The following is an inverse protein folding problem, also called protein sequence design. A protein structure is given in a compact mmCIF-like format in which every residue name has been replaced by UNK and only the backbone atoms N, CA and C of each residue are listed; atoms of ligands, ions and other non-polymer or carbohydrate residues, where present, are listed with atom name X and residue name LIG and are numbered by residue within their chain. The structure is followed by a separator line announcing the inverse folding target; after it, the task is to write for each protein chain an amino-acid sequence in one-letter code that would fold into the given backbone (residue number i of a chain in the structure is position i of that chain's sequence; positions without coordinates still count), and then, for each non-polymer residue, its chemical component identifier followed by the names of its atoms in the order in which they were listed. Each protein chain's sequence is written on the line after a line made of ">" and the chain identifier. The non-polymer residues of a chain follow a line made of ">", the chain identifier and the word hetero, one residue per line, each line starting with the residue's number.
data_IF_081356811913
#
_entry.id   IF_081356811913
#
_cell.length_a   1.000
_cell.length_b   1.000
_cell.length_c   1.000
_cell.angle_alpha   90.00
_cell.angle_beta   90.00
_cell.angle_gamma   90.00
#
_symmetry.space_group_name_H-M   'P 1'
#
loop_
_entity.id
_entity.type
_entity.pdbx_description
1 polymer ?
#
# COMPACT_ATOMS: atom_id res chain seq x y z
N UNK A 1 -63.79 21.45 -13.76
CA UNK A 1 -61.75 21.33 -13.89
C UNK A 1 -61.30 20.77 -12.90
N UNK A 2 -60.94 19.28 -12.79
CA UNK A 2 -60.11 18.74 -12.02
C UNK A 2 -59.40 17.11 -12.81
N UNK A 3 -58.46 17.05 -12.25
CA UNK A 3 -57.29 15.65 -12.72
C UNK A 3 -56.47 15.88 -13.77
N UNK A 4 -55.32 15.67 -13.61
CA UNK A 4 -54.23 14.48 -12.67
C UNK A 4 -53.53 14.11 -13.62
N UNK A 5 -52.22 14.06 -13.05
CA UNK A 5 -51.26 13.02 -12.89
C UNK A 5 -50.33 12.97 -14.40
N UNK A 6 -48.56 12.76 -13.67
CA UNK A 6 -47.33 12.72 -14.16
C UNK A 6 -47.43 12.15 -15.37
N UNK A 7 -46.44 12.19 -16.52
CA UNK A 7 -45.45 10.80 -17.09
C UNK A 7 -44.12 11.45 -17.54
N UNK A 8 -43.25 11.34 -17.62
CA UNK A 8 -41.90 11.56 -18.35
C UNK A 8 -41.70 10.41 -18.85
N UNK A 9 -41.22 10.57 -20.24
CA UNK A 9 -40.30 10.20 -21.03
C UNK A 9 -40.22 11.06 -22.55
N UNK A 10 -39.23 11.06 -23.72
CA UNK A 10 -38.66 9.97 -24.08
C UNK A 10 -37.09 11.29 -24.54
N UNK A 11 -36.10 10.40 -24.75
CA UNK A 11 -34.99 10.84 -25.61
C UNK A 11 -34.37 9.83 -26.22
N UNK A 12 -33.97 9.13 -26.84
CA UNK A 12 -32.87 8.20 -27.53
C UNK A 12 -32.27 8.62 -28.51
N UNK A 13 -31.45 9.21 -28.70
CA UNK A 13 -30.32 8.37 -29.93
C UNK A 13 -28.64 8.43 -29.34
N UNK A 14 -28.08 7.63 -29.36
CA UNK A 14 -26.50 7.20 -29.54
C UNK A 14 -25.70 7.88 -29.05
N UNK A 15 -24.60 7.08 -28.01
CA UNK A 15 -23.70 7.62 -27.64
C UNK A 15 -22.71 6.15 -27.75
N UNK A 16 -22.43 5.60 -28.52
CA UNK A 16 -20.88 4.29 -28.34
C UNK A 16 -20.19 4.95 -27.14
N UNK A 17 -20.38 4.34 -26.28
CA UNK A 17 -19.35 4.41 -24.80
C UNK A 17 -17.82 2.98 -24.97
N UNK A 18 -16.84 3.70 -25.60
CA UNK A 18 -15.74 2.60 -25.61
C UNK A 18 -15.09 2.60 -24.46
N UNK A 19 -14.27 1.26 -23.89
CA UNK A 19 -13.76 0.69 -22.63
C UNK A 19 -12.64 1.75 -22.71
N UNK A 20 -12.19 1.80 -21.26
CA UNK A 20 -10.67 1.89 -20.87
C UNK A 20 -10.04 0.56 -19.89
N UNK A 21 -8.54 0.84 -20.98
CA UNK A 21 -7.56 -0.27 -20.59
C UNK A 21 -6.27 0.23 -20.02
N UNK A 22 -5.51 0.26 -19.35
CA UNK A 22 -4.15 0.33 -19.38
C UNK A 22 -3.14 -0.89 -19.67
N UNK A 23 -2.60 -0.12 -21.08
CA UNK A 23 -1.99 -1.42 -22.06
C UNK A 23 -0.48 -0.90 -21.23
N UNK A 24 0.43 -2.09 -21.20
CA UNK A 24 1.60 -1.56 -21.52
C UNK A 24 2.35 -1.79 -22.72
N UNK A 25 3.23 -0.89 -23.04
CA UNK A 25 3.54 -0.68 -24.06
C UNK A 25 5.36 -1.14 -24.03
N UNK A 26 5.61 -2.66 -24.05
CA UNK A 26 6.70 -3.01 -23.95
C UNK A 26 7.72 -2.05 -25.37
N UNK A 27 8.52 -0.97 -25.35
CA UNK A 27 9.52 -0.73 -26.59
C UNK A 27 10.35 -2.11 -26.49
N UNK A 28 10.61 -3.05 -27.16
CA UNK A 28 11.40 -4.11 -27.11
C UNK A 28 12.18 -3.40 -27.91
N UNK A 29 12.98 -2.33 -27.74
CA UNK A 29 14.45 -2.27 -28.95
C UNK A 29 14.93 -2.96 -28.97
N UNK A 30 15.20 -4.49 -29.77
CA UNK A 30 15.99 -5.18 -30.32
C UNK A 30 17.16 -4.33 -31.05
N UNK A 31 17.55 -4.43 -30.13
CA UNK A 31 19.39 -3.72 -31.06
C UNK A 31 19.87 -5.33 -31.71
N UNK A 32 19.69 -5.07 -32.82
CA UNK A 32 20.48 -6.05 -33.49
C UNK A 32 21.90 -6.06 -32.91
N UNK A 33 22.91 -7.11 -32.63
CA UNK A 33 23.65 -6.72 -32.84
C UNK A 33 25.08 -6.23 -33.34
N UNK A 34 25.77 -5.83 -32.75
CA UNK A 34 27.04 -4.99 -33.32
C UNK A 34 28.16 -5.55 -31.92
N UNK A 35 28.85 -6.49 -32.37
CA UNK A 35 30.24 -7.05 -32.07
C UNK A 35 31.02 -5.41 -31.78
N UNK A 36 31.19 -5.12 -30.55
CA UNK A 36 32.23 -4.40 -30.65
C UNK A 36 33.41 -5.20 -29.40
N UNK A 37 34.68 -5.14 -29.66
CA UNK A 37 35.92 -5.96 -28.94
C UNK A 37 36.88 -4.62 -28.44
N UNK A 38 37.28 -4.83 -27.17
CA UNK A 38 38.38 -4.14 -26.42
C UNK A 38 37.93 -2.72 -26.41
N UNK A 39 37.81 -2.13 -25.46
CA UNK A 39 38.95 -1.40 -24.37
C UNK A 39 38.66 -1.79 -22.40
N UNK A 40 40.00 -2.09 -21.88
CA UNK A 40 39.73 -2.23 -20.42
C UNK A 40 40.02 -0.94 -20.20
N UNK A 41 39.82 -1.21 -18.60
CA UNK A 41 38.85 -0.08 -17.66
C UNK A 41 40.61 0.75 -17.54
N UNK A 42 40.27 2.26 -17.09
CA UNK A 42 41.42 2.53 -16.13
C UNK A 42 40.26 3.92 -15.70
N UNK A 43 41.02 3.50 -14.31
CA UNK A 43 40.66 5.13 -12.88
C UNK A 43 41.10 6.37 -13.32
N UNK A 44 40.44 7.28 -12.55
CA UNK A 44 40.52 8.22 -11.63
C UNK A 44 40.08 9.68 -11.90
N UNK A 45 38.99 9.88 -10.64
CA UNK A 45 38.70 11.17 -10.01
C UNK A 45 38.54 12.92 -10.83
N UNK A 46 37.84 13.50 -10.22
CA UNK A 46 37.68 14.97 -9.88
C UNK A 46 36.95 16.02 -11.22
N UNK A 47 36.18 16.75 -10.06
CA UNK A 47 35.54 18.35 -10.53
C UNK A 47 36.12 18.91 -11.80
N UNK A 48 35.51 19.38 -12.79
CA UNK A 48 35.26 20.94 -12.75
C UNK A 48 34.03 21.28 -13.44
N UNK A 49 33.49 22.63 -13.12
CA UNK A 49 32.31 23.33 -14.00
C UNK A 49 32.95 23.46 -15.10
N UNK A 50 31.98 23.50 -16.71
CA UNK A 50 31.83 24.97 -17.40
C UNK A 50 30.43 24.61 -18.33
N UNK A 51 29.98 25.83 -17.95
CA UNK A 51 29.69 26.20 -19.43
C UNK A 51 29.37 25.72 -20.80
N UNK A 52 27.66 26.50 -20.87
CA UNK A 52 27.03 26.04 -22.58
C UNK A 52 28.26 26.71 -23.40
N UNK A 53 27.93 25.95 -24.62
CA UNK A 53 27.49 26.43 -25.68
C UNK A 53 27.61 25.18 -27.37
N UNK A 54 25.96 25.60 -28.04
CA UNK A 54 25.62 25.06 -28.95
C UNK A 54 26.97 24.40 -29.99
N UNK A 55 26.61 23.32 -30.48
CA UNK A 55 26.66 23.09 -31.65
C UNK A 55 25.98 21.65 -32.02
N UNK A 56 24.88 21.97 -33.65
CA UNK A 56 23.95 20.83 -34.10
C UNK A 56 24.60 19.75 -34.73
N UNK A 57 23.89 18.50 -34.07
CA UNK A 57 24.28 17.36 -35.11
C UNK A 57 22.97 17.28 -35.54
N UNK A 58 22.70 17.67 -36.78
CA UNK A 58 21.66 16.88 -37.62
C UNK A 58 21.05 15.22 -37.64
N UNK A 59 20.68 15.16 -37.84
CA UNK A 59 19.64 13.89 -38.13
C UNK A 59 20.37 13.29 -38.94
N UNK A 60 20.09 11.78 -38.04
CA UNK A 60 19.97 10.64 -38.66
C UNK A 60 18.75 9.88 -38.77
N UNK A 61 18.25 9.48 -39.71
CA UNK A 61 16.97 9.44 -39.95
C UNK A 61 16.01 8.26 -39.14
N UNK A 62 15.09 9.20 -38.03
CA UNK A 62 13.69 8.71 -36.91
C UNK A 62 12.98 8.40 -38.78
N UNK A 63 12.57 6.96 -38.72
CA UNK A 63 11.69 6.40 -39.23
C UNK A 63 10.43 7.38 -39.57
N UNK A 64 10.48 7.24 -41.47
CA UNK A 64 9.38 8.17 -41.65
C UNK A 64 8.07 7.20 -41.56
N UNK A 65 8.11 6.15 -41.02
CA UNK A 65 7.06 4.94 -41.29
C UNK A 65 6.05 5.52 -39.83
N UNK A 66 6.15 6.52 -39.01
CA UNK A 66 5.69 6.74 -37.62
C UNK A 66 4.34 8.25 -38.33
N UNK A 67 4.79 9.20 -39.14
CA UNK A 67 4.54 10.25 -39.40
C UNK A 67 3.20 10.26 -40.06
N UNK A 68 2.07 9.40 -40.68
CA UNK A 68 0.93 8.93 -40.49
C UNK A 68 -0.01 9.09 -39.42
N UNK A 69 -0.55 10.27 -38.61
CA UNK A 69 -1.41 10.05 -38.00
C UNK A 69 -2.43 9.99 -38.00
N UNK A 70 -2.88 8.87 -37.49
CA UNK A 70 -4.13 7.84 -38.19
C UNK A 70 -5.64 8.56 -37.61
N UNK A 71 -5.66 9.86 -37.32
CA UNK A 71 -6.72 10.50 -36.70
C UNK A 71 -6.68 12.05 -37.32
N UNK A 72 -6.18 12.11 -38.40
CA UNK A 72 -5.97 13.61 -38.90
C UNK A 72 -7.16 14.74 -38.74
N UNK A 73 -8.44 14.37 -38.38
CA UNK A 73 -9.70 15.16 -37.96
C UNK A 73 -9.90 15.60 -36.76
N UNK A 74 -9.20 15.08 -35.89
CA UNK A 74 -8.69 15.41 -34.11
C UNK A 74 -7.73 16.01 -33.87
N UNK A 75 -7.29 17.22 -33.37
CA UNK A 75 -6.30 18.29 -33.40
C UNK A 75 -5.77 17.34 -31.78
N UNK A 76 -4.36 17.64 -31.41
CA UNK A 76 -3.52 16.96 -30.42
C UNK A 76 -4.24 17.43 -29.39
N UNK A 77 -4.87 18.57 -28.72
CA UNK A 77 -5.24 19.37 -27.52
C UNK A 77 -6.93 18.52 -27.58
N UNK A 78 -7.77 18.13 -28.26
CA UNK A 78 -9.00 18.07 -28.32
C UNK A 78 -8.75 16.18 -27.88
N UNK A 79 -7.82 16.33 -28.46
CA UNK A 79 -7.73 14.46 -28.34
C UNK A 79 -7.26 13.98 -27.01
N UNK A 80 -5.91 15.18 -26.49
CA UNK A 80 -5.19 14.99 -25.24
C UNK A 80 -6.47 15.05 -24.12
N UNK A 81 -7.56 16.18 -24.13
CA UNK A 81 -8.83 16.33 -23.44
C UNK A 81 -10.03 14.85 -23.64
N UNK A 82 -9.81 14.49 -24.59
CA UNK A 82 -10.54 13.59 -25.03
C UNK A 82 -10.79 12.47 -23.70
N UNK A 83 -11.80 11.51 -23.22
CA UNK A 83 -11.73 10.37 -22.28
C UNK A 83 -10.96 9.60 -22.80
N UNK A 84 -11.28 8.97 -24.17
CA UNK A 84 -10.45 7.72 -24.97
C UNK A 84 -8.16 7.71 -24.39
N UNK A 85 -7.81 8.97 -24.06
CA UNK A 85 -6.26 8.76 -24.06
C UNK A 85 -5.69 9.38 -22.48
N UNK A 86 -7.08 9.70 -21.48
CA UNK A 86 -7.05 9.61 -19.92
C UNK A 86 -6.92 8.34 -19.34
N UNK A 87 -5.63 8.16 -18.65
CA UNK A 87 -5.47 6.95 -17.61
C UNK A 87 -6.35 7.55 -16.44
N UNK A 88 -7.83 6.58 -16.39
CA UNK A 88 -8.68 6.72 -15.32
C UNK A 88 -9.15 5.68 -14.26
N UNK A 89 -7.82 5.53 -13.79
CA UNK A 89 -7.74 4.67 -12.43
C UNK A 89 -7.83 5.45 -11.12
N UNK A 90 -8.31 5.29 -10.08
CA UNK A 90 -8.45 5.76 -8.85
C UNK A 90 -6.56 6.24 -8.90
N UNK A 91 -5.77 5.38 -9.02
CA UNK A 91 -4.61 5.15 -8.81
C UNK A 91 -3.90 6.32 -9.51
N UNK A 92 -3.86 6.72 -10.79
CA UNK A 92 -3.29 7.91 -11.72
C UNK A 92 -3.86 8.81 -10.91
N UNK A 93 -5.23 9.41 -10.73
CA UNK A 93 -5.79 10.27 -9.81
C UNK A 93 -5.42 10.66 -8.80
N UNK A 94 -4.98 9.72 -8.44
CA UNK A 94 -4.46 10.20 -6.76
C UNK A 94 -3.33 10.27 -6.69
N UNK A 95 -2.61 9.75 -7.64
CA UNK A 95 -0.99 9.48 -7.14
C UNK A 95 -0.76 9.33 -8.78
N UNK A 96 -0.24 10.89 -9.54
CA UNK A 96 -0.12 11.20 -10.80
C UNK A 96 1.28 10.95 -11.07
N UNK A 97 2.35 10.53 -9.97
CA UNK A 97 3.91 10.31 -10.42
C UNK A 97 3.57 9.02 -10.93
N UNK A 98 2.48 7.88 -10.46
CA UNK A 98 2.52 6.48 -10.59
C UNK A 98 2.35 6.70 -12.59
N UNK A 99 3.55 5.78 -13.02
CA UNK A 99 3.55 5.49 -14.53
C UNK A 99 4.11 7.13 -14.90
N UNK A 100 4.99 8.24 -14.32
CA UNK A 100 5.98 8.69 -14.63
C UNK A 100 7.21 8.42 -14.91
N UNK A 101 7.51 7.22 -13.56
CA UNK A 101 8.88 6.99 -13.28
C UNK A 101 9.27 5.76 -14.63
N UNK A 102 10.52 6.03 -14.92
CA UNK A 102 10.95 4.51 -15.96
C UNK A 102 11.88 3.73 -14.70
N UNK A 103 11.11 2.59 -14.92
CA UNK A 103 11.73 1.37 -14.54
C UNK A 103 12.71 0.75 -14.34
N UNK A 104 13.97 0.73 -14.01
CA UNK A 104 14.95 -0.34 -15.21
C UNK A 104 15.33 -1.54 -14.49
N UNK A 105 14.36 -2.37 -15.61
CA UNK A 105 14.28 -4.10 -14.85
C UNK A 105 15.36 -4.71 -15.89
N UNK A 106 16.10 -4.97 -14.98
CA UNK A 106 17.33 -6.78 -15.62
C UNK A 106 16.08 -7.46 -16.04
N UNK A 107 16.42 -7.87 -17.39
CA UNK A 107 15.71 -9.05 -18.21
C UNK A 107 16.62 -10.23 -17.65
N UNK A 108 15.94 -11.34 -18.70
CA UNK A 108 16.02 -12.78 -17.50
C UNK A 108 17.14 -13.12 -18.35
N UNK A 109 18.26 -12.47 -19.14
CA UNK A 109 19.21 -12.30 -19.82
C UNK A 109 20.23 -11.53 -18.94
N UNK A 110 19.57 -10.67 -17.87
CA UNK A 110 20.24 -9.89 -17.11
C UNK A 110 20.80 -8.78 -17.98
N UNK A 111 20.00 -8.26 -19.30
CA UNK A 111 20.08 -7.13 -19.72
C UNK A 111 19.25 -5.73 -18.86
N UNK A 112 19.67 -4.74 -18.79
CA UNK A 112 19.06 -3.88 -18.02
C UNK A 112 18.28 -2.91 -19.57
N UNK A 113 16.71 -3.12 -19.11
CA UNK A 113 15.19 -2.90 -19.67
C UNK A 113 14.40 -1.46 -18.84
N UNK A 114 14.36 -0.73 -19.82
CA UNK A 114 13.55 0.64 -19.48
C UNK A 114 12.21 0.19 -19.35
N UNK A 115 11.29 0.04 -18.25
CA UNK A 115 9.83 -0.03 -18.41
C UNK A 115 9.26 1.00 -18.02
N UNK A 116 8.15 1.20 -18.87
CA UNK A 116 7.52 2.76 -18.25
C UNK A 116 5.73 2.67 -18.93
N UNK A 117 4.87 3.34 -18.03
CA UNK A 117 3.29 3.18 -18.67
C UNK A 117 2.80 4.29 -19.54
N UNK A 118 2.93 3.88 -20.83
CA UNK A 118 2.26 4.86 -21.89
C UNK A 118 1.01 4.92 -22.01
N UNK A 119 0.50 6.43 -22.49
CA UNK A 119 -0.98 6.07 -23.20
C UNK A 119 -0.95 5.55 -24.36
N UNK A 120 -1.68 4.65 -24.47
CA UNK A 120 -2.43 3.56 -25.49
C UNK A 120 -2.85 4.27 -26.50
N UNK A 121 -2.04 3.95 -27.63
CA UNK A 121 -2.38 4.60 -29.24
C UNK A 121 -2.90 3.72 -29.98
N UNK A 122 -4.10 3.93 -31.11
CA UNK A 122 -4.76 2.69 -31.78
C UNK A 122 -4.09 2.12 -32.40
N UNK A 123 -2.51 2.97 -33.15
CA UNK A 123 -1.73 2.25 -33.39
C UNK A 123 -0.46 1.37 -33.11
N UNK A 124 -0.58 1.08 -31.58
CA UNK A 124 0.15 0.31 -31.10
C UNK A 124 -0.52 -1.30 -30.89
N UNK A 125 0.45 -2.49 -31.02
CA UNK A 125 0.60 -3.75 -30.57
C UNK A 125 0.20 -3.69 -29.21
N UNK A 126 -0.86 -4.72 -28.91
CA UNK A 126 -1.11 -4.81 -26.92
C UNK A 126 -0.46 -5.76 -26.82
N UNK A 127 0.94 -6.35 -25.82
CA UNK A 127 1.62 -7.53 -25.82
C UNK A 127 1.09 -8.10 -24.17
N UNK A 128 0.38 -7.04 -23.20
CA UNK A 128 0.14 -8.01 -22.01
C UNK A 128 -1.11 -6.62 -21.52
N UNK A 129 -1.84 -6.83 -21.31
CA UNK A 129 -2.89 -6.11 -20.54
C UNK A 129 -3.28 -6.40 -18.93
N UNK A 130 -3.41 -4.93 -18.51
CA UNK A 130 -3.10 -4.84 -16.70
C UNK A 130 -4.28 -4.01 -16.48
N UNK A 131 -5.22 -4.92 -15.00
CA UNK A 131 -6.30 -4.06 -14.67
C UNK A 131 -6.33 -3.95 -13.36
N UNK A 132 -6.27 -2.63 -12.68
CA UNK A 132 -6.24 -2.65 -11.26
C UNK A 132 -8.02 -2.69 -10.51
N UNK A 133 -7.45 -4.01 -9.41
CA UNK A 133 -8.81 -4.07 -8.82
C UNK A 133 -8.93 -3.63 -7.52
N UNK A 134 -9.34 -2.47 -7.57
CA UNK A 134 -9.37 -1.18 -6.56
C UNK A 134 -10.49 -0.28 -6.16
N UNK A 135 -10.97 -1.29 -5.59
CA UNK A 135 -12.30 -0.26 -4.51
C UNK A 135 -13.49 0.14 -5.20
N UNK A 136 -13.65 1.30 -6.44
CA UNK A 136 -14.48 2.03 -6.89
C UNK A 136 -14.42 2.13 -8.13
N UNK A 137 -13.22 1.74 -9.03
CA UNK A 137 -13.18 1.90 -10.33
C UNK A 137 -12.90 0.56 -11.31
N UNK A 138 -13.29 -0.20 -11.09
CA UNK A 138 -13.30 -1.49 -11.93
C UNK A 138 -14.16 -2.34 -12.60
N UNK A 139 -14.50 -1.61 -13.73
CA UNK A 139 -15.64 -1.94 -14.19
C UNK A 139 -15.42 -2.98 -15.26
N UNK A 140 -16.16 -4.30 -14.23
CA UNK A 140 -16.08 -5.62 -14.51
C UNK A 140 -16.26 -6.05 -16.29
N UNK A 141 -17.77 -5.43 -16.01
CA UNK A 141 -18.68 -5.39 -17.41
C UNK A 141 -17.82 -4.67 -19.01
N UNK A 142 -16.76 -3.79 -18.50
CA UNK A 142 -16.15 -3.25 -19.59
C UNK A 142 -14.87 -4.18 -20.21
N UNK A 143 -14.62 -4.85 -19.66
CA UNK A 143 -13.23 -5.91 -20.15
C UNK A 143 -13.96 -6.36 -21.16
N UNK A 144 -12.99 -6.19 -22.37
CA UNK A 144 -13.41 -6.89 -23.56
C UNK A 144 -13.80 -8.69 -23.69
N UNK A 145 -15.07 -9.27 -24.22
CA UNK A 145 -14.96 -10.50 -24.60
C UNK A 145 -15.55 -10.67 -25.99
N UNK A 146 -14.46 -11.81 -26.20
CA UNK A 146 -13.50 -13.18 -25.62
C UNK A 146 -12.09 -12.78 -25.15
N UNK A 147 -11.70 -12.60 -24.45
CA UNK A 147 -10.12 -12.65 -24.20
C UNK A 147 -9.21 -13.01 -25.46
N UNK A 148 -8.36 -12.17 -25.83
CA UNK A 148 -7.58 -12.52 -26.23
C UNK A 148 -6.41 -13.81 -26.55
N UNK A 149 -6.16 -15.22 -27.16
CA UNK A 149 -5.67 -16.20 -26.22
C UNK A 149 -4.11 -15.91 -26.40
N UNK A 150 -3.82 -14.67 -26.99
CA UNK A 150 -2.06 -14.43 -27.72
C UNK A 150 -1.67 -13.19 -26.42
N UNK A 151 -2.84 -12.62 -26.08
CA UNK A 151 -2.51 -11.15 -25.06
C UNK A 151 -2.77 -11.72 -23.58
N UNK A 152 -1.75 -12.41 -22.20
CA UNK A 152 -2.09 -12.56 -21.19
C UNK A 152 -2.63 -11.16 -20.42
N UNK A 153 -3.44 -11.58 -20.32
CA UNK A 153 -4.15 -10.74 -18.93
C UNK A 153 -4.11 -10.57 -17.54
N UNK A 154 -3.39 -9.82 -16.75
CA UNK A 154 -3.24 -9.59 -15.38
C UNK A 154 -4.00 -8.58 -14.44
N UNK A 155 -4.22 -9.81 -13.27
CA UNK A 155 -5.08 -8.77 -12.23
C UNK A 155 -4.24 -8.56 -11.17
N UNK A 156 -4.15 -6.84 -11.12
CA UNK A 156 -3.04 -6.14 -9.95
C UNK A 156 -4.31 -5.96 -8.70
N UNK A 157 -3.87 -6.41 -7.61
CA UNK A 157 -4.88 -5.89 -6.67
C UNK A 157 -4.06 -5.78 -5.50
N UNK A 158 -3.63 -5.26 -4.58
CA UNK A 158 -3.16 -5.36 -2.91
C UNK A 158 -4.38 -4.96 -1.95
N UNK A 159 -5.71 -4.34 -1.96
CA UNK A 159 -6.64 -4.52 -1.36
C UNK A 159 -6.86 -5.61 -0.78
N UNK A 160 -8.04 -5.66 0.33
CA UNK A 160 -8.37 -6.98 1.10
C UNK A 160 -9.45 -7.43 0.42
N UNK A 161 -10.01 -8.74 0.29
CA UNK A 161 -10.52 -9.71 -0.54
C UNK A 161 -12.20 -8.67 -0.60
N UNK A 162 -12.54 -7.61 0.95
CA UNK A 162 -14.22 -6.85 1.06
C UNK A 162 -14.19 -5.93 -0.19
N UNK A 163 -12.69 -5.60 -0.94
CA UNK A 163 -12.90 -4.13 -1.22
C UNK A 163 -12.72 -4.77 -3.12
N UNK A 164 -12.76 -5.81 -3.54
CA UNK A 164 -12.29 -6.34 -4.83
C UNK A 164 -13.28 -6.80 -5.21
N UNK A 165 -13.80 -6.24 -6.77
CA UNK A 165 -15.38 -6.13 -6.90
C UNK A 165 -14.92 -7.55 -8.50
N UNK A 166 -13.84 -8.15 -8.95
CA UNK A 166 -13.20 -9.27 -9.45
C UNK A 166 -13.24 -10.34 -9.04
N UNK A 167 -12.30 -9.84 -8.03
CA UNK A 167 -11.92 -11.52 -7.26
C UNK A 167 -12.71 -12.31 -6.71
N UNK A 168 -14.07 -11.92 -6.54
CA UNK A 168 -15.30 -12.64 -6.00
C UNK A 168 -16.45 -12.70 -7.10
N UNK A 169 -16.29 -12.32 -8.13
CA UNK A 169 -17.04 -12.69 -9.10
C UNK A 169 -16.48 -13.48 -10.48
N UNK A 170 -16.93 -14.81 -10.33
CA UNK A 170 -16.50 -16.20 -11.55
C UNK A 170 -16.21 -14.99 -12.80
N UNK A 171 -17.03 -14.83 -13.04
CA UNK A 171 -17.31 -14.20 -14.56
C UNK A 171 -16.50 -13.12 -14.95
N UNK A 172 -15.80 -12.58 -13.73
CA UNK A 172 -14.69 -11.29 -14.11
C UNK A 172 -13.80 -11.92 -14.05
N UNK A 173 -12.97 -13.09 -12.67
CA UNK A 173 -11.74 -12.74 -12.54
C UNK A 173 -11.47 -14.29 -13.43
N UNK A 174 -12.03 -15.38 -14.13
CA UNK A 174 -11.99 -16.08 -15.43
C UNK A 174 -11.52 -15.34 -16.13
N UNK A 175 -11.73 -13.94 -16.73
CA UNK A 175 -11.46 -13.19 -17.95
C UNK A 175 -9.69 -12.87 -17.54
N UNK A 176 -8.97 -13.36 -16.55
CA UNK A 176 -7.80 -12.97 -16.39
C UNK A 176 -6.75 -14.39 -16.21
N UNK A 177 -5.78 -14.05 -16.55
CA UNK A 177 -4.69 -15.11 -16.65
C UNK A 177 -3.76 -15.45 -15.15
N UNK A 178 -3.03 -14.10 -14.93
CA UNK A 178 -1.99 -14.09 -13.92
C UNK A 178 -2.30 -12.68 -12.68
N UNK A 179 -2.14 -13.24 -11.54
CA UNK A 179 -2.41 -12.01 -10.78
C UNK A 179 -1.36 -11.50 -10.19
N UNK A 180 -1.25 -10.17 -9.48
CA UNK A 180 -0.42 -9.48 -8.91
C UNK A 180 -0.84 -8.99 -7.50
N UNK A 181 -0.47 -9.58 -6.55
CA UNK A 181 -0.97 -9.67 -5.50
C UNK A 181 -0.13 -9.83 -4.32
N UNK A 182 -0.42 -9.51 -2.88
CA UNK A 182 0.16 -9.86 -1.47
C UNK A 182 -0.20 -11.14 -1.09
N UNK A 183 -1.16 -12.42 -1.68
CA UNK A 183 -1.62 -13.34 -1.64
C UNK A 183 -0.26 -14.31 -2.02
N UNK A 184 -0.52 -15.63 -0.94
CA UNK A 184 0.80 -16.91 -1.26
C UNK A 184 0.59 -17.06 -2.96
N UNK A 185 -1.21 -17.28 -3.30
CA UNK A 185 -1.55 -18.34 -3.82
C UNK A 185 -1.30 -16.84 -5.10
N UNK A 186 -0.61 -15.99 -5.12
CA UNK A 186 -0.45 -15.10 -6.88
C UNK A 186 0.81 -15.33 -8.01
N UNK A 187 1.00 -15.26 -8.75
CA UNK A 187 1.81 -15.61 -9.86
C UNK A 187 3.11 -15.01 -9.23
N UNK A 188 2.55 -13.61 -8.96
CA UNK A 188 3.72 -12.54 -8.69
C UNK A 188 3.11 -11.75 -7.53
N UNK A 189 3.62 -12.35 -6.17
CA UNK A 189 3.83 -12.22 -5.08
C UNK A 189 3.96 -10.76 -5.08
N UNK A 190 3.62 -9.72 -3.88
CA UNK A 190 4.51 -8.23 -3.93
C UNK A 190 3.69 -7.80 -2.40
N UNK A 191 4.66 -7.30 -1.60
CA UNK A 191 4.71 -6.77 -0.17
C UNK A 191 4.24 -5.40 -0.06
N UNK A 192 3.72 -5.02 1.29
CA UNK A 192 3.22 -3.67 1.18
C UNK A 192 4.32 -2.93 1.77
N UNK A 193 5.43 -3.61 1.51
CA UNK A 193 6.74 -2.74 1.87
C UNK A 193 8.03 -2.61 1.54
N UNK A 194 9.14 -2.55 1.96
CA UNK A 194 10.39 -2.81 1.00
C UNK A 194 11.86 -2.13 2.60
N UNK A 195 11.17 -1.42 3.33
CA UNK A 195 12.04 -0.93 4.20
C UNK A 195 13.45 -1.71 4.85
N UNK A 196 14.19 -1.59 4.34
CA UNK A 196 15.82 -2.48 4.60
C UNK A 196 15.89 -2.09 6.07
N UNK A 197 15.57 -1.00 6.41
CA UNK A 197 16.15 -0.75 7.73
C UNK A 197 15.49 -1.38 9.26
N UNK A 198 14.11 -1.67 8.88
CA UNK A 198 13.72 -2.74 9.86
C UNK A 198 14.79 -3.91 10.26
N UNK A 199 14.89 -4.25 8.76
CA UNK A 199 15.56 -5.35 9.06
C UNK A 199 17.21 -5.40 9.93
N UNK A 200 17.76 -4.16 10.12
CA UNK A 200 18.87 -3.90 10.90
C UNK A 200 19.28 -4.61 11.67
N UNK A 201 20.38 -5.27 12.64
CA UNK A 201 20.61 -5.51 13.69
C UNK A 201 21.03 -4.24 14.65
N UNK A 202 19.96 -4.75 15.69
CA UNK A 202 20.16 -3.24 16.23
C UNK A 202 20.21 -3.94 17.85
N UNK A 203 21.25 -2.98 18.36
CA UNK A 203 22.24 -3.63 20.14
C UNK A 203 20.91 -3.27 20.99
N UNK A 204 20.64 -4.20 22.14
CA UNK A 204 19.71 -3.90 23.43
C UNK A 204 19.40 -2.90 23.80
N UNK A 205 20.71 -2.15 23.86
CA UNK A 205 20.91 -1.08 24.62
C UNK A 205 20.32 0.48 23.87
N UNK A 206 20.32 0.18 22.33
CA UNK A 206 19.34 0.96 22.04
C UNK A 206 17.87 1.04 22.34
N UNK A 207 17.22 -0.25 22.52
CA UNK A 207 16.22 0.23 22.44
C UNK A 207 15.61 0.06 24.11
N UNK A 208 16.54 -0.04 24.93
CA UNK A 208 16.78 0.76 26.66
C UNK A 208 16.85 2.09 25.94
N UNK A 209 17.28 2.96 25.68
CA UNK A 209 17.83 4.27 25.12
C UNK A 209 16.76 5.13 24.93
N UNK A 210 15.95 4.49 23.84
CA UNK A 210 14.82 4.54 22.62
C UNK A 210 13.56 4.90 23.89
N UNK A 211 12.99 3.85 24.78
CA UNK A 211 12.15 3.30 25.95
C UNK A 211 12.15 4.70 27.07
N UNK A 212 13.74 4.80 27.61
CA UNK A 212 14.21 5.67 28.33
C UNK A 212 13.76 6.97 27.69
N UNK A 213 13.68 7.40 26.85
CA UNK A 213 13.64 8.56 26.07
C UNK A 213 11.82 9.18 26.03
N UNK A 214 10.65 8.12 25.65
CA UNK A 214 9.72 7.66 25.42
C UNK A 214 9.16 7.92 26.52
N UNK A 215 9.57 7.35 27.88
CA UNK A 215 8.93 7.16 29.49
C UNK A 215 9.59 8.92 29.72
N UNK A 216 10.39 9.65 29.73
CA UNK A 216 10.64 11.14 29.68
C UNK A 216 10.04 12.00 29.10
N UNK A 217 9.43 11.32 27.75
CA UNK A 217 8.47 12.43 27.00
C UNK A 217 7.38 12.13 27.57
N UNK A 218 6.78 11.29 28.21
CA UNK A 218 5.72 10.75 28.79
C UNK A 218 5.55 11.77 29.89
N UNK A 219 5.98 11.44 31.08
CA UNK A 219 6.73 12.29 32.47
C UNK A 219 6.74 13.69 32.55
N UNK A 220 7.31 14.61 31.36
CA UNK A 220 7.50 15.61 30.91
C UNK A 220 5.95 16.21 30.79
N UNK A 221 4.91 15.41 29.99
CA UNK A 221 3.81 15.68 29.49
C UNK A 221 2.72 15.52 30.57
N UNK A 222 2.95 14.91 30.85
CA UNK A 222 1.80 14.42 32.59
C UNK A 222 2.22 15.84 33.85
N UNK A 223 3.82 16.43 33.68
CA UNK A 223 3.73 17.92 34.37
C UNK A 223 3.37 19.05 33.93
N UNK A 224 3.41 18.95 32.57
CA UNK A 224 2.26 19.95 31.92
C UNK A 224 0.90 19.94 31.90
N UNK A 225 0.71 19.10 31.75
CA UNK A 225 -1.04 18.99 32.14
C UNK A 225 -1.34 19.21 33.46
N UNK A 226 -0.54 18.48 34.24
CA UNK A 226 -1.11 18.69 35.98
C UNK A 226 -0.51 20.65 36.32
N UNK A 227 0.31 21.47 35.86
CA UNK A 227 0.60 22.38 35.90
C UNK A 227 -0.68 23.78 35.38
N UNK A 228 -1.27 22.86 34.27
CA UNK A 228 -2.41 23.69 33.67
C UNK A 228 -3.82 23.38 34.66
N UNK A 229 -4.10 22.74 35.03
CA UNK A 229 -5.18 22.08 36.12
C UNK A 229 -5.61 23.03 36.88
N UNK A 230 -4.76 23.71 37.69
CA UNK A 230 -4.80 24.71 38.70
C UNK A 230 -5.43 25.87 38.47
N UNK A 231 -6.36 25.93 37.42
CA UNK A 231 -6.67 27.21 36.93
C UNK A 231 -8.58 26.54 35.80
N UNK A 232 -9.27 26.31 36.63
CA UNK A 232 -10.85 27.02 36.57
C UNK A 232 -11.88 25.80 37.06
N UNK A 233 -12.69 26.35 37.82
CA UNK A 233 -14.31 25.85 38.79
C UNK A 233 -14.88 26.11 37.10
N UNK A 234 -15.93 25.16 36.41
CA UNK A 234 -17.08 25.21 36.73
C UNK A 234 -17.30 23.23 36.21
N UNK A 235 -18.81 23.30 36.97
CA UNK A 235 -19.35 21.92 36.97
C UNK A 235 -19.99 21.73 35.61
N UNK A 236 -19.34 20.56 35.27
CA UNK A 236 -20.26 19.42 34.53
C UNK A 236 -20.38 17.84 34.71
N UNK A 237 -21.59 17.62 35.23
CA UNK A 237 -21.01 16.39 35.84
C UNK A 237 -21.42 15.42 34.81
N UNK A 238 -20.18 14.97 34.18
CA UNK A 238 -20.34 13.63 33.54
C UNK A 238 -18.89 12.55 34.23
N UNK A 239 -19.58 11.49 35.45
CA UNK A 239 -18.99 10.95 36.46
C UNK A 239 -18.10 10.13 35.15
N UNK A 240 -16.73 10.54 34.36
CA UNK A 240 -16.07 9.63 34.02
C UNK A 240 -15.00 9.40 34.98
N UNK A 241 -14.64 7.95 35.68
CA UNK A 241 -13.30 7.75 36.32
C UNK A 241 -12.45 7.88 35.16
N UNK A 242 -11.87 8.69 35.20
CA UNK A 242 -10.91 9.16 34.78
C UNK A 242 -9.30 10.17 35.57
N UNK A 243 -9.17 8.98 36.21
CA UNK A 243 -7.79 8.74 36.70
C UNK A 243 -6.95 7.78 36.21
N UNK A 244 -7.08 7.92 35.19
CA UNK A 244 -6.53 6.74 34.31
C UNK A 244 -5.62 6.99 33.20
N UNK A 245 -4.60 7.42 33.96
CA UNK A 245 -3.15 7.96 32.83
C UNK A 245 -3.58 9.40 31.91
N UNK A 246 -2.84 10.22 32.66
CA UNK A 246 -2.60 11.53 31.81
C UNK A 246 -2.30 11.91 31.00
N UNK A 247 -1.39 10.60 29.62
CA UNK A 247 -0.67 11.04 28.86
C UNK A 247 -1.65 9.45 28.02
N UNK A 248 -1.18 9.56 26.50
CA UNK A 248 -1.86 8.46 25.93
C UNK A 248 -0.72 7.54 25.52
N UNK A 249 -1.20 6.29 25.88
CA UNK A 249 -0.03 5.19 25.31
C UNK A 249 0.03 3.88 24.07
N UNK A 250 -1.02 4.68 23.22
CA UNK A 250 -1.02 3.90 21.95
C UNK A 250 -1.73 5.39 21.14
N UNK A 251 -1.21 5.43 19.78
CA UNK A 251 -1.56 5.73 18.72
C UNK A 251 -2.35 4.85 17.34
N UNK A 252 -2.91 5.95 16.58
CA UNK A 252 -3.87 5.11 15.63
C UNK A 252 -3.83 6.56 14.46
N UNK A 253 -3.59 6.00 13.28
CA UNK A 253 -3.55 6.56 12.06
C UNK A 253 -4.47 5.64 11.15
N UNK A 254 -6.11 6.42 11.27
CA UNK A 254 -6.88 5.50 10.24
C UNK A 254 -7.70 6.75 9.83
N UNK A 255 -7.94 6.37 8.20
CA UNK A 255 -8.71 7.27 7.78
C UNK A 255 -10.15 6.41 6.79
N UNK A 256 -10.15 5.26 6.93
CA UNK A 256 -11.00 4.37 6.58
C UNK A 256 -12.21 4.07 7.82
N UNK A 257 -13.39 4.68 8.22
CA UNK A 257 -14.17 4.69 9.26
C UNK A 257 -15.21 4.09 9.23
N UNK A 258 -15.69 3.82 7.88
CA UNK A 258 -16.88 3.06 7.80
C UNK A 258 -16.83 2.45 6.25
N UNK A 259 -15.58 1.52 6.10
CA UNK A 259 -15.34 0.92 5.01
C UNK A 259 -16.33 -0.24 5.08
N UNK A 260 -16.27 -1.09 4.26
CA UNK A 260 -17.17 -2.51 4.36
C UNK A 260 -15.60 -2.91 5.07
N UNK A 261 -15.07 -2.84 6.69
CA UNK A 261 -13.99 -3.34 7.10
C UNK A 261 -14.84 -4.54 8.30
N UNK A 262 -14.19 -5.71 7.56
CA UNK A 262 -14.31 -7.07 8.02
C UNK A 262 -13.33 -7.18 9.44
N UNK A 263 -13.62 -6.06 10.54
CA UNK A 263 -12.53 -6.37 11.82
C UNK A 263 -13.37 -5.75 13.12
N UNK A 264 -13.94 -4.96 12.94
CA UNK A 264 -14.84 -3.83 13.95
C UNK A 264 -13.77 -3.17 14.59
N UNK A 265 -12.61 -2.88 13.87
CA UNK A 265 -11.68 -2.27 14.31
C UNK A 265 -11.94 -1.03 15.16
N UNK A 266 -12.91 -0.02 14.77
CA UNK A 266 -13.51 1.06 15.43
C UNK A 266 -14.12 1.08 17.15
N UNK A 267 -15.09 -0.03 16.87
CA UNK A 267 -15.44 -0.56 18.08
C UNK A 267 -14.57 -0.70 19.05
N UNK A 268 -13.40 -1.84 18.65
CA UNK A 268 -12.72 -2.30 19.50
C UNK A 268 -11.72 -1.18 20.31
N UNK A 269 -11.26 -0.16 19.16
CA UNK A 269 -10.73 1.10 19.82
C UNK A 269 -11.68 1.92 20.55
N UNK A 270 -12.90 1.95 20.17
CA UNK A 270 -13.96 2.29 21.05
C UNK A 270 -13.76 2.11 22.32
N UNK A 271 -13.63 1.25 22.57
CA UNK A 271 -14.02 0.15 23.71
C UNK A 271 -12.85 0.20 24.81
N UNK A 272 -11.32 0.25 24.07
CA UNK A 272 -10.15 0.32 24.61
C UNK A 272 -10.16 1.77 24.76
N UNK A 273 -10.74 2.85 24.76
CA UNK A 273 -10.53 4.27 25.11
C UNK A 273 -11.23 4.44 25.96
N UNK A 274 -12.06 3.60 26.74
CA UNK A 274 -12.51 3.80 28.43
C UNK A 274 -11.68 3.17 29.39
N UNK A 275 -10.77 2.60 28.87
CA UNK A 275 -9.78 1.87 29.96
C UNK A 275 -8.35 3.04 30.02
N UNK A 276 -7.75 3.16 28.56
CA UNK A 276 -6.85 3.82 28.74
C UNK A 276 -6.83 5.08 27.16
N UNK A 277 -6.16 6.23 27.35
CA UNK A 277 -5.81 7.08 26.89
C UNK A 277 -5.01 6.67 25.30
N UNK A 278 -5.79 6.76 23.94
CA UNK A 278 -5.01 6.65 22.88
C UNK A 278 -5.42 8.05 21.80
N UNK A 279 -4.31 7.83 21.26
CA UNK A 279 -4.40 9.46 20.48
C UNK A 279 -4.63 9.26 19.02
N UNK A 280 -5.86 9.57 18.11
CA UNK A 280 -6.24 9.10 16.95
C UNK A 280 -5.93 10.32 15.92
N UNK A 281 -5.02 10.34 15.27
CA UNK A 281 -4.39 11.48 14.35
C UNK A 281 -4.79 11.22 12.65
N UNK A 282 -6.20 9.90 12.52
CA UNK A 282 -6.79 10.28 11.54
C UNK A 282 -8.27 10.55 11.33
N UNK A 283 -8.95 10.35 10.23
CA UNK A 283 -10.26 11.43 10.38
C UNK A 283 -11.07 10.03 11.17
N UNK A 284 -10.42 8.76 11.55
CA UNK A 284 -11.75 8.40 12.43
C UNK A 284 -11.43 8.34 13.77
N UNK A 285 -12.20 8.96 14.84
CA UNK A 285 -12.53 9.35 16.12
C UNK A 285 -11.90 10.69 16.14
N UNK A 286 -10.37 10.91 15.69
CA UNK A 286 -10.29 12.72 15.59
C UNK A 286 -9.98 13.24 16.41
N UNK A 287 -9.38 12.67 17.88
CA UNK A 287 -9.67 13.06 18.94
C UNK A 287 -8.01 14.14 19.15
N UNK A 288 -7.22 14.21 17.87
CA UNK A 288 -6.23 14.74 17.41
C UNK A 288 -6.42 15.33 16.40
N UNK A 289 -6.87 17.25 16.45
CA UNK A 289 -6.58 17.71 15.55
C UNK A 289 -5.96 17.59 14.47
N UNK A 290 -5.61 17.59 12.87
CA UNK A 290 -5.18 17.60 11.82
C UNK A 290 -4.14 19.11 11.94
N UNK A 291 -2.93 19.49 12.21
CA UNK A 291 -2.79 20.66 11.59
C UNK A 291 -1.51 20.29 10.07
N UNK A 292 -1.05 22.05 9.89
CA UNK A 292 -0.36 21.86 9.01
C UNK A 292 0.89 20.97 8.59
N UNK A 293 0.74 20.43 10.09
CA UNK A 293 2.26 19.34 10.24
C UNK A 293 1.93 18.32 10.14
N UNK A 294 0.74 17.73 10.77
CA UNK A 294 0.47 16.32 10.52
C UNK A 294 -0.29 15.62 9.41
N UNK A 295 -0.38 16.73 8.31
CA UNK A 295 -1.27 16.17 7.38
C UNK A 295 -1.04 15.46 6.44
N UNK A 296 -1.58 14.96 5.87
CA UNK A 296 -1.22 13.53 5.22
C UNK A 296 -0.74 13.71 3.71
N UNK A 297 -1.07 14.96 3.14
CA UNK A 297 -1.21 15.44 1.77
C UNK A 297 0.10 15.70 1.58
N UNK A 298 1.31 15.96 2.43
CA UNK A 298 2.55 16.90 2.79
C UNK A 298 3.22 15.89 2.37
N UNK A 299 4.30 15.74 1.44
CA UNK A 299 5.68 15.28 0.73
C UNK A 299 6.20 14.88 1.92
N UNK A 300 6.38 15.07 3.70
CA UNK A 300 6.99 14.85 4.46
C UNK A 300 6.29 13.73 5.58
N UNK A 301 4.97 13.54 4.72
CA UNK A 301 3.60 13.45 5.81
C UNK A 301 4.57 11.26 6.33
N UNK A 302 4.92 11.08 5.43
CA UNK A 302 5.48 9.60 5.79
C UNK A 302 6.30 9.84 7.22
N UNK A 303 7.28 10.66 7.06
CA UNK A 303 8.52 10.81 8.10
C UNK A 303 7.75 11.38 9.34
N UNK A 304 7.03 12.29 9.34
CA UNK A 304 6.11 12.97 10.38
C UNK A 304 5.02 12.00 11.10
N UNK A 305 4.24 11.41 10.27
CA UNK A 305 3.55 9.85 10.52
C UNK A 305 4.96 9.07 11.92
N UNK A 306 6.07 8.63 11.23
CA UNK A 306 7.01 7.93 11.41
C UNK A 306 7.44 8.46 12.87
N UNK A 307 7.89 9.82 12.83
CA UNK A 307 8.13 10.05 14.05
C UNK A 307 7.33 10.36 15.23
N UNK A 308 5.87 10.75 14.90
CA UNK A 308 4.70 10.55 15.63
C UNK A 308 4.33 9.20 16.55
N UNK A 309 4.79 8.20 15.33
CA UNK A 309 4.49 6.83 15.92
C UNK A 309 5.16 6.80 16.77
N UNK A 310 6.91 6.80 16.89
CA UNK A 310 7.58 6.99 17.55
C UNK A 310 7.31 6.95 19.12
N UNK A 311 7.10 8.68 19.36
CA UNK A 311 6.02 8.59 20.88
C UNK A 311 6.36 8.30 21.91
N UNK A 312 5.13 6.83 20.76
CA UNK A 312 4.15 6.39 21.65
C UNK A 312 4.93 4.76 22.41
N UNK A 313 4.34 4.33 23.26
CA UNK A 313 4.79 2.70 23.95
C UNK A 313 4.46 1.84 22.81
N UNK A 314 2.56 2.08 22.24
CA UNK A 314 2.32 1.30 21.33
C UNK A 314 1.68 1.88 20.08
N UNK A 315 1.47 1.23 19.15
CA UNK A 315 0.66 1.68 18.05
C UNK A 315 -0.39 0.07 18.01
N UNK A 316 -1.41 0.69 17.39
CA UNK A 316 -2.94 0.20 16.69
C UNK A 316 -2.44 0.11 15.11
N UNK A 317 -1.97 -1.09 15.32
CA UNK A 317 -1.69 -1.37 13.70
C UNK A 317 -2.70 -2.29 13.64
N UNK A 318 -3.72 -1.72 13.36
CA UNK A 318 -5.18 -2.73 13.00
C UNK A 318 -5.39 -2.57 11.75
N UNK A 319 -5.83 -3.37 11.21
CA UNK A 319 -6.10 -3.90 9.35
C UNK A 319 -7.25 -3.90 9.41
N UNK A 320 -7.82 -3.55 8.05
CA UNK A 320 -9.53 -3.31 7.63
C UNK A 320 -9.99 -4.14 7.43
N UNK A 321 -9.68 -5.59 7.02
CA UNK A 321 -10.17 -6.96 7.30
C UNK A 321 -9.52 -7.78 7.79
N UNK A 322 -10.03 -8.94 8.62
CA UNK A 322 -9.10 -9.98 9.33
C UNK A 322 -9.17 -11.26 8.03
N UNK A 323 -8.30 -11.18 7.30
CA UNK A 323 -7.72 -12.00 6.03
C UNK A 323 -6.45 -12.55 6.07
N UNK A 324 -6.72 -13.78 5.19
CA UNK A 324 -4.83 -14.80 5.37
C UNK A 324 -4.51 -13.58 4.11
N UNK A 325 -3.04 -14.15 4.70
CA UNK A 325 -2.04 -13.31 3.85
C UNK A 325 -2.66 -11.67 3.86
N UNK A 326 -3.42 -10.81 4.44
CA UNK A 326 -3.22 -9.63 4.49
C UNK A 326 -2.72 -8.81 5.69
N UNK A 327 -1.35 -8.26 5.99
CA UNK A 327 -0.91 -7.66 6.46
C UNK A 327 0.13 -7.17 5.85
N UNK A 328 -0.30 -5.36 6.22
CA UNK A 328 0.14 -4.11 5.34
C UNK A 328 1.43 -3.97 6.31
N UNK A 329 1.45 -2.75 5.33
CA UNK A 329 2.64 -1.64 5.90
C UNK A 329 2.71 -0.73 7.62
N UNK A 330 1.04 -1.21 8.42
CA UNK A 330 0.78 -0.90 9.50
C UNK A 330 1.81 -1.22 10.73
N UNK A 331 1.73 -2.76 10.35
CA UNK A 331 2.92 -3.24 11.95
C UNK A 331 4.10 -2.91 11.44
N UNK A 332 4.98 -2.93 10.19
CA UNK A 332 6.32 -2.55 9.99
C UNK A 332 6.45 -1.08 10.12
N UNK A 333 5.89 -0.06 10.40
CA UNK A 333 5.66 1.39 10.18
C UNK A 333 5.85 1.23 11.62
N UNK A 334 5.22 0.59 12.80
CA UNK A 334 5.27 0.34 14.82
C UNK A 334 6.85 -0.06 14.68
N UNK A 335 7.03 -1.20 14.16
CA UNK A 335 8.48 -1.43 14.20
C UNK A 335 9.49 -1.09 13.68
N UNK A 336 9.43 -0.23 12.52
CA UNK A 336 10.26 0.97 12.16
C UNK A 336 10.66 2.08 13.25
N UNK A 337 9.38 2.30 14.19
CA UNK A 337 9.70 3.82 14.30
C UNK A 337 10.05 3.23 16.36
N UNK A 338 9.73 1.83 16.88
CA UNK A 338 10.59 1.44 17.97
C UNK A 338 9.04 1.87 18.71
N UNK A 339 8.05 1.42 18.30
CA UNK A 339 6.75 1.42 19.20
C UNK A 339 6.57 -0.22 18.89
N UNK A 340 5.50 -0.65 20.19
CA UNK A 340 5.45 -2.34 19.75
C UNK A 340 4.00 -2.38 18.95
N UNK A 341 3.72 -2.75 17.77
CA UNK A 341 2.87 -2.92 17.14
C UNK A 341 1.69 -3.70 17.88
N UNK A 342 0.68 -3.54 18.12
CA UNK A 342 -0.93 -4.40 18.35
C UNK A 342 -1.48 -4.27 17.08
N UNK A 343 -1.84 -5.91 16.87
CA UNK A 343 -2.03 -6.29 15.82
C UNK A 343 -3.65 -6.67 15.76
N UNK A 344 -4.62 -6.81 14.82
CA UNK A 344 -5.68 -7.31 14.74
C UNK A 344 -6.03 -7.22 13.33
N UNK A 345 -5.81 -9.14 13.09
CA UNK A 345 -5.54 -9.32 11.28
C UNK A 345 -6.18 -10.39 11.64
N UNK A 346 -5.83 -11.44 10.65
CA UNK A 346 -6.36 -12.41 10.66
C UNK A 346 -5.05 -13.64 11.87
N UNK A 347 -5.31 -14.55 12.11
CA UNK A 347 -4.37 -15.55 12.99
C UNK A 347 -3.03 -15.41 12.30
N UNK A 348 -3.17 -16.28 11.24
CA UNK A 348 -2.57 -16.78 10.46
C UNK A 348 -1.25 -16.17 9.97
N UNK A 349 -1.47 -14.77 9.72
CA UNK A 349 -0.64 -12.96 9.41
C UNK A 349 0.27 -12.82 10.11
N UNK A 350 0.43 -13.66 11.67
CA UNK A 350 1.67 -13.00 12.66
C UNK A 350 2.93 -13.87 12.81
N UNK A 351 2.97 -14.95 11.34
CA UNK A 351 4.36 -15.39 10.68
C UNK A 351 4.80 -14.23 10.21
N UNK A 352 4.14 -13.44 9.37
CA UNK A 352 4.72 -11.74 8.72
C UNK A 352 4.87 -11.16 9.23
N UNK A 353 5.27 -11.54 11.08
CA UNK A 353 6.11 -10.61 11.55
C UNK A 353 7.50 -11.06 12.89
N UNK A 354 8.31 -10.73 12.52
CA UNK A 354 9.24 -11.27 13.91
C UNK A 354 8.37 -11.77 15.16
N UNK A 355 9.19 -12.97 15.30
CA UNK A 355 7.91 -13.56 16.66
C UNK A 355 8.42 -13.02 17.91
N UNK A 356 7.64 -12.70 19.03
CA UNK A 356 7.82 -11.99 20.12
C UNK A 356 7.59 -10.38 19.82
N UNK A 357 7.56 -9.84 18.58
CA UNK A 357 7.75 -8.32 18.15
C UNK A 357 6.41 -7.67 18.03
N UNK A 358 5.02 -8.12 18.94
CA UNK A 358 3.90 -7.58 18.76
C UNK A 358 3.34 -8.02 19.82
N UNK A 359 1.70 -7.60 19.77
CA UNK A 359 0.79 -7.73 20.33
C UNK A 359 -0.22 -8.27 19.62
N UNK A 360 -0.69 -9.52 19.90
CA UNK A 360 -2.19 -9.90 18.92
C UNK A 360 -3.37 -9.67 20.28
N UNK A 361 -4.79 -8.92 18.99
CA UNK A 361 -5.56 -8.59 20.01
C UNK A 361 -6.40 -9.74 19.76
N UNK A 362 -6.51 -11.06 18.98
CA UNK A 362 -7.37 -12.03 19.57
C UNK A 362 -6.97 -12.88 21.02
N UNK A 363 -5.71 -12.33 20.86
CA UNK A 363 -5.01 -13.68 22.46
C UNK A 363 -5.93 -13.08 23.68
N UNK A 364 -6.51 -12.01 23.67
CA UNK A 364 -7.22 -11.50 24.85
C UNK A 364 -9.08 -11.70 24.30
N UNK A 365 -9.59 -12.03 25.63
CA UNK A 365 -10.93 -12.28 25.82
C UNK A 365 -11.87 -10.78 25.29
N UNK A 366 -11.01 -9.53 25.79
CA UNK A 366 -12.43 -8.53 25.55
C UNK A 366 -11.01 -7.72 25.55
N UNK A 367 -11.19 -6.26 24.56
CA UNK A 367 -10.76 -5.00 24.39
C UNK A 367 -10.21 -4.49 25.98
N UNK A 368 -10.89 -4.60 27.41
CA UNK A 368 -10.23 -4.30 28.23
C UNK A 368 -9.58 -5.06 28.72
N UNK A 369 -9.31 -6.56 29.13
CA UNK A 369 -8.47 -7.37 29.61
C UNK A 369 -6.90 -7.33 28.14
N UNK A 370 -6.71 -6.36 26.73
CA UNK A 370 -5.70 -6.32 26.30
C UNK A 370 -5.26 -4.78 26.90
N UNK A 371 -6.09 -3.78 27.11
CA UNK A 371 -6.33 -2.79 27.55
C UNK A 371 -5.39 -2.62 29.46
N UNK A 372 -6.10 -3.69 30.07
CA UNK A 372 -5.04 -3.89 31.49
C UNK A 372 -3.70 -4.20 31.27
N UNK A 373 -3.35 -5.19 30.01
CA UNK A 373 -2.24 -6.10 29.53
C UNK A 373 -0.93 -4.73 29.21
N UNK A 374 -1.86 -3.97 28.52
CA UNK A 374 -0.89 -2.72 28.01
C UNK A 374 -0.70 -1.70 29.31
N UNK A 375 -1.49 -1.58 30.04
CA UNK A 375 -1.24 -0.80 31.21
C UNK A 375 0.24 -1.89 32.37
N UNK A 376 -0.21 -3.14 31.97
CA UNK A 376 1.11 -3.69 32.80
C UNK A 376 2.36 -3.52 32.47
N UNK A 377 2.26 -3.86 30.92
CA UNK A 377 3.78 -3.10 30.18
C UNK A 377 4.44 -1.85 30.30
N UNK A 378 3.49 -0.83 30.49
CA UNK A 378 3.53 0.43 30.86
C UNK A 378 4.43 0.75 32.17
N UNK A 379 3.77 0.00 33.25
CA UNK A 379 4.33 -0.29 34.58
C UNK A 379 5.67 -1.07 34.71
N UNK A 380 5.73 -1.85 33.84
CA UNK A 380 7.12 -3.21 33.63
C UNK A 380 7.71 -2.65 32.31
N UNK A 381 9.08 -1.96 32.70
CA UNK A 381 9.91 -1.34 31.62
C UNK A 381 10.55 -3.06 30.94
N UNK A 382 11.02 -4.01 32.08
CA UNK A 382 11.58 -5.01 31.33
C UNK A 382 10.46 -5.73 30.57
N UNK A 383 9.32 -5.95 30.72
CA UNK A 383 8.30 -6.99 30.24
C UNK A 383 8.30 -6.07 28.76
N UNK A 384 7.69 -4.83 28.84
CA UNK A 384 7.72 -4.17 27.44
C UNK A 384 9.26 -4.39 26.97
N UNK A 385 9.93 -4.14 27.51
CA UNK A 385 11.38 -4.42 26.46
C UNK A 385 11.98 -5.51 25.57
N UNK A 386 11.31 -7.08 26.47
CA UNK A 386 11.23 -8.16 25.78
C UNK A 386 11.05 -8.45 24.04
N UNK A 387 9.57 -7.05 23.45
CA UNK A 387 9.22 -6.96 22.46
C UNK A 387 10.35 -6.39 21.04
N UNK A 388 11.52 -6.06 22.01
CA UNK A 388 12.62 -5.66 20.92
C UNK A 388 13.50 -6.82 21.09
N UNK A 389 13.79 -7.75 21.66
CA UNK A 389 14.58 -8.93 21.70
C UNK A 389 14.65 -9.53 20.43
N UNK A 390 13.88 -9.10 19.53
CA UNK A 390 14.10 -9.93 18.29
C UNK A 390 14.84 -8.97 17.13
N UNK A 391 15.33 -7.75 17.86
CA UNK A 391 16.20 -7.09 16.85
C UNK A 391 17.87 -7.25 16.93
N UNK A 392 18.32 -8.45 18.36
CA UNK A 392 19.34 -7.94 18.10
C UNK A 392 19.52 -10.09 17.56
N UNK A 393 18.10 -10.93 17.70
CA UNK A 393 17.85 -12.03 17.35
C UNK A 393 18.46 -12.20 15.44
N UNK A 394 19.17 -12.64 14.98
CA UNK A 394 19.78 -12.73 13.46
C UNK A 394 18.95 -13.89 13.00
N UNK A 395 18.77 -15.36 14.16
CA UNK A 395 18.08 -16.17 13.51
C UNK A 395 16.21 -15.97 13.24
N UNK A 396 16.00 -14.96 14.27
CA UNK A 396 14.34 -14.43 13.91
C UNK A 396 14.24 -13.66 12.93
N UNK A 397 14.98 -12.44 12.57
CA UNK A 397 15.16 -11.93 11.25
C UNK A 397 15.62 -12.94 9.84
N UNK A 398 16.38 -13.53 9.91
CA UNK A 398 16.23 -14.60 9.01
C UNK A 398 15.03 -15.39 8.43
N UNK A 399 14.69 -15.84 9.75
CA UNK A 399 13.32 -16.59 9.68
C UNK A 399 11.78 -15.72 8.89
N UNK A 400 12.28 -14.34 9.35
CA UNK A 400 10.99 -13.73 8.92
C UNK A 400 11.64 -13.45 7.58
N UNK A 401 12.87 -12.65 7.19
CA UNK A 401 13.18 -12.95 6.34
C UNK A 401 12.98 -13.50 4.91
N UNK A 402 12.98 -14.90 5.16
CA UNK A 402 12.77 -15.99 4.22
C UNK A 402 11.16 -16.24 4.10
N UNK A 403 10.33 -15.87 4.91
CA UNK A 403 8.75 -15.90 4.92
C UNK A 403 8.47 -15.11 4.87
N UNK A 404 8.84 -13.64 4.40
CA UNK A 404 7.80 -12.43 4.10
C UNK A 404 8.88 -12.26 2.66
N UNK A 405 9.70 -12.78 2.33
CA UNK A 405 10.68 -12.42 1.34
C UNK A 405 11.60 -11.10 1.22
N UNK A 406 10.65 -10.45 2.25
CA UNK A 406 11.75 -9.14 2.73
C UNK A 406 12.68 -8.87 2.80
N UNK A 407 13.97 -7.69 2.16
CA UNK A 407 12.98 -6.32 1.44
C UNK A 407 13.06 -6.87 0.06
N UNK A 408 13.49 -8.06 -0.52
CA UNK A 408 14.15 -8.23 -1.51
C UNK A 408 12.87 -8.39 -2.66
N UNK A 409 11.65 -8.73 -2.32
CA UNK A 409 10.14 -9.24 -2.59
C UNK A 409 9.84 -7.71 -3.47
N UNK A 410 9.72 -8.06 -4.58
CA UNK A 410 9.01 -6.44 -4.79
C UNK A 410 7.30 -6.14 -4.04
N UNK A 411 7.52 -4.64 -4.35
CA UNK A 411 6.37 -3.94 -3.41
C UNK A 411 5.11 -2.91 -4.27
N UNK A 412 4.01 -2.82 -3.82
CA UNK A 412 3.54 -1.63 -4.64
C UNK A 412 4.04 -0.97 -5.67
N UNK A 413 5.23 -0.75 -5.22
CA UNK A 413 6.27 0.66 -6.52
C UNK A 413 6.71 -0.34 -7.48
N UNK A 414 7.47 -1.50 -6.99
CA UNK A 414 8.49 -2.07 -7.55
C UNK A 414 7.90 -3.63 -8.58
N UNK A 415 7.07 -4.11 -8.38
CA UNK A 415 5.96 -4.72 -9.15
C UNK A 415 6.55 -4.78 -10.31
N UNK A 416 6.53 -4.22 -10.97
CA UNK A 416 6.72 -3.94 -12.26
C UNK A 416 7.81 -5.03 -13.01
N UNK A 417 9.27 -4.76 -12.79
CA UNK A 417 9.94 -5.69 -12.91
C UNK A 417 9.69 -7.20 -12.66
N UNK A 418 9.00 -7.28 -11.48
CA UNK A 418 9.22 -8.86 -11.36
C UNK A 418 7.54 -9.36 -12.24
N UNK A 419 6.69 -8.45 -12.80
CA UNK A 419 5.74 -8.26 -13.97
C UNK A 419 6.45 -8.73 -15.42
N UNK A 420 7.54 -7.65 -15.26
CA UNK A 420 8.31 -8.17 -17.02
C UNK A 420 8.79 -9.08 -17.28
N UNK A 421 9.46 -9.79 -15.82
CA UNK A 421 10.53 -11.00 -15.75
C UNK A 421 8.99 -12.18 -15.74
N UNK A 422 8.21 -11.97 -15.39
CA UNK A 422 6.92 -12.97 -15.86
C UNK A 422 6.47 -13.25 -16.67
N UNK A 423 6.20 -12.09 -17.51
CA UNK A 423 5.74 -11.84 -19.15
C UNK A 423 7.29 -12.68 -20.18
N UNK A 424 7.88 -12.94 -19.59
CA UNK A 424 9.47 -13.01 -20.66
C UNK A 424 9.26 -14.24 -20.47
N UNK A 425 9.13 -15.21 -18.91
CA UNK A 425 9.13 -16.63 -19.05
C UNK A 425 7.52 -17.05 -19.78
N UNK A 426 6.84 -16.74 -19.75
CA UNK A 426 5.80 -17.25 -20.60
C UNK A 426 6.06 -16.74 -21.95
N UNK A 427 6.53 -16.06 -23.15
CA UNK A 427 6.87 -15.87 -23.83
C UNK A 427 8.03 -17.16 -24.14
N UNK A 428 8.93 -17.67 -23.40
CA UNK A 428 9.61 -18.70 -23.36
C UNK A 428 8.79 -20.04 -23.33
N UNK A 429 8.10 -20.02 -23.00
CA UNK A 429 6.84 -21.12 -22.69
C UNK A 429 7.12 -21.93 -21.08
N UNK A 430 7.50 -21.07 -20.38
CA UNK A 430 8.12 -21.26 -18.98
C UNK A 430 7.51 -21.18 -17.92
N UNK A 431 6.11 -20.72 -18.44
CA UNK A 431 5.16 -20.23 -17.90
C UNK A 431 3.66 -19.76 -18.00
N UNK A 432 2.40 -20.84 -18.14
CA UNK A 432 1.56 -20.82 -18.99
C UNK A 432 0.57 -19.71 -18.85
N UNK A 433 -0.02 -19.76 -19.57
CA UNK A 433 -1.56 -18.98 -19.32
C UNK A 433 -2.63 -20.05 -18.70
N UNK A 434 -2.97 -19.06 -17.73
CA UNK A 434 -3.97 -20.48 -16.95
C UNK A 434 -5.46 -19.27 -17.06
N UNK A 435 -6.67 -19.89 -16.35
CA UNK A 435 -7.63 -18.58 -15.68
C UNK A 435 -7.67 -19.04 -14.27
N UNK A 436 -7.76 -17.45 -14.04
CA UNK A 436 -8.02 -17.39 -12.36
C UNK A 436 -9.19 -17.92 -12.08
N UNK A 437 -9.67 -18.13 -11.01
CA UNK A 437 -10.68 -18.74 -10.54
C UNK A 437 -10.68 -18.08 -9.08
N UNK A 438 -12.27 -18.37 -8.56
CA UNK A 438 -12.88 -17.01 -7.11
C UNK A 438 -12.35 -17.83 -5.98
N UNK A 439 -11.89 -17.12 -4.90
CA UNK A 439 -11.69 -18.46 -3.66
C UNK A 439 -12.83 -17.15 -3.12
N UNK A 440 -13.92 -18.43 -2.51
CA UNK A 440 -14.58 -17.34 -1.41
C UNK A 440 -14.29 -17.07 -0.27
N UNK A 441 -15.06 -15.29 -0.42
CA UNK A 441 -14.58 -14.92 1.14
C UNK A 441 -13.94 -15.52 2.20
N UNK A 442 -15.13 -15.85 3.10
CA UNK A 442 -15.30 -17.20 3.83
C UNK A 442 -13.74 -18.20 4.16
N UNK A 443 -13.74 -18.30 3.11
CA UNK A 443 -12.36 -19.11 2.80
C UNK A 443 -10.50 -17.95 3.65
N UNK A 444 -10.88 -16.66 3.25
CA UNK A 444 -10.09 -15.87 2.83
C UNK A 444 -10.15 -15.02 4.79
N UNK A 445 -11.21 -15.12 4.54
CA UNK A 445 -11.41 -13.61 5.37
C UNK A 445 -12.45 -14.20 6.95
N UNK A 446 -11.93 -13.96 8.44
CA UNK A 446 -12.81 -14.53 9.20
C UNK A 446 -13.85 -12.81 9.13
N UNK A 447 -15.06 -12.99 10.33
CA UNK A 447 -15.80 -12.57 10.37
C UNK A 447 -15.53 -11.47 11.34
N UNK A 448 -16.26 -10.05 11.36
CA UNK A 448 -15.85 -9.03 11.76
C UNK A 448 -15.72 -9.11 13.26
N UNK A 449 -16.27 -10.16 14.08
CA UNK A 449 -16.52 -10.50 15.26
C UNK A 449 -15.61 -11.48 15.86
N UNK A 450 -14.81 -11.61 14.99
CA UNK A 450 -13.70 -13.06 15.02
C UNK A 450 -13.27 -12.78 16.45
N UNK A 451 -12.53 -11.32 16.56
CA UNK A 451 -12.06 -10.71 17.24
C UNK A 451 -12.81 -9.80 18.39
N UNK A 452 -13.08 -10.63 19.81
CA UNK A 452 -13.58 -10.09 20.68
C UNK A 452 -13.84 -8.68 21.53
N UNK A 453 -15.14 -7.72 21.77
CA UNK A 453 -14.61 -6.61 21.94
C UNK A 453 -15.15 -6.96 23.28
N UNK A 454 -15.90 -7.61 23.98
CA UNK A 454 -16.67 -7.51 25.06
C UNK A 454 -16.41 -9.23 25.88
#
# INVERSE_FOLDING_TARGET
>A
MNKGIFKITFFFIFFLFFSFSLVLVVNLNKKENKTFNNIKPNYIRNNDSFISNDNQIQNEEFDNSLKKYPFQNIDKETRFKSKFFKLKTSMYNRFPEFGKEINYCNDLDGIQTPITFLKLYPSQNILLEIYFNHYFDFPAELIPEPPNPNIPRVLHSLEPPSLRICTENEKCISKFNWSVSYERIADIRVNHCDDKEIFQILPYELDKFVMNNKTQYIKSTLLKTNGKNNNNNSANNFNYNSNIYSYSLASWFCSKCDAPSSSNRLEYIKEMMKYIKIDSYGSCLNNIPVTNITSRLKEDAMDVKQSLMGKYKFYLAFENSNCIDYTTEKPLHALKSGSVPIIMAHPQTQKYLPEGSYIYAGDFSSAKELSDYLIYLDQNDDEYLKYFHWRFNQVVIEKWININGYPYRANSRTWICSLFQHYQKWERGLVPNKTLYVTPYDELCLPPNFIKIK
#
